data_IF_803487258401
#
_entry.id   IF_803487258401
#
_cell.length_a   1.000
_cell.length_b   1.000
_cell.length_c   1.000
_cell.angle_alpha   90.00
_cell.angle_beta   90.00
_cell.angle_gamma   90.00
#
_symmetry.space_group_name_H-M   'P 1'
#
loop_
_entity.id
_entity.type
_entity.pdbx_description
1 polymer ?
#
# COMPACT_ATOMS: atom_id res chain seq x y z
N UNK A 1 0.29 17.34 37.48
CA UNK A 1 0.87 16.59 36.52
C UNK A 1 2.04 17.20 35.88
N UNK A 2 3.07 16.56 35.67
CA UNK A 2 4.41 16.98 35.52
C UNK A 2 4.37 17.00 33.66
N UNK A 3 4.37 17.78 33.01
CA UNK A 3 5.05 17.32 31.66
C UNK A 3 6.54 16.68 31.73
N UNK A 4 7.11 15.82 31.28
CA UNK A 4 8.55 15.30 31.15
C UNK A 4 8.42 15.64 29.39
N UNK A 5 9.08 16.10 29.25
CA UNK A 5 9.56 16.42 27.37
C UNK A 5 10.57 14.89 27.32
N UNK A 6 9.96 14.84 25.98
CA UNK A 6 10.55 13.51 25.47
C UNK A 6 11.87 14.08 24.68
N UNK A 7 12.82 15.20 25.14
CA UNK A 7 13.83 15.53 24.70
C UNK A 7 14.86 14.63 24.23
N UNK A 8 15.30 13.50 24.38
CA UNK A 8 16.46 12.82 23.53
C UNK A 8 15.75 11.67 22.68
N UNK A 9 14.29 11.68 22.74
CA UNK A 9 13.50 10.94 21.77
C UNK A 9 13.40 11.56 20.72
N UNK A 10 13.03 12.59 20.53
CA UNK A 10 12.49 13.61 19.56
C UNK A 10 13.83 14.26 19.17
N UNK A 11 14.82 14.39 19.65
CA UNK A 11 16.59 14.77 19.08
C UNK A 11 17.20 13.70 18.45
N UNK A 12 16.72 12.70 19.13
CA UNK A 12 17.71 10.86 18.49
C UNK A 12 16.70 10.48 17.69
N UNK A 13 16.06 10.68 17.17
CA UNK A 13 14.82 10.16 16.19
C UNK A 13 15.42 10.61 14.62
N UNK A 14 15.92 9.61 14.02
CA UNK A 14 16.46 9.65 12.58
C UNK A 14 15.73 9.79 11.66
N UNK A 15 15.36 11.10 11.09
CA UNK A 15 14.36 11.72 10.25
C UNK A 15 14.41 11.25 8.47
N UNK A 16 14.10 10.58 7.36
CA UNK A 16 14.36 10.51 6.26
C UNK A 16 13.07 10.82 5.70
N UNK A 17 13.05 11.64 4.48
CA UNK A 17 11.91 12.11 4.02
C UNK A 17 12.12 12.12 2.91
N UNK A 18 11.35 11.90 1.91
CA UNK A 18 10.65 12.31 -0.03
C UNK A 18 9.59 13.26 0.28
N UNK A 19 9.61 14.03 0.05
CA UNK A 19 8.56 15.23 0.71
C UNK A 19 7.73 15.17 -0.60
N UNK A 20 7.54 14.54 -1.44
CA UNK A 20 6.36 14.58 -2.70
C UNK A 20 4.87 14.58 -1.91
N UNK A 21 3.98 14.49 -2.93
CA UNK A 21 2.44 13.94 -2.28
C UNK A 21 2.89 12.44 -2.25
N UNK A 22 1.88 11.67 -1.33
CA UNK A 22 0.96 10.50 -1.50
C UNK A 22 1.11 10.57 -2.73
N UNK A 23 1.28 9.91 -3.39
CA UNK A 23 0.78 9.84 -4.93
C UNK A 23 -1.03 9.44 -5.30
N UNK A 24 -1.60 10.46 -5.84
CA UNK A 24 -2.83 10.42 -5.54
C UNK A 24 -3.25 9.71 -6.71
N UNK A 25 -3.01 9.13 -7.51
CA UNK A 25 -3.75 7.91 -8.80
C UNK A 25 -1.73 7.71 -9.07
N UNK A 26 -2.68 6.40 -9.66
CA UNK A 26 -1.47 4.86 -10.23
C UNK A 26 -1.66 4.28 -11.24
N UNK A 27 -1.23 4.10 -12.68
CA UNK A 27 -1.80 3.30 -13.11
C UNK A 27 -1.25 1.89 -13.12
N UNK A 28 -2.40 0.99 -13.30
CA UNK A 28 -2.38 -0.28 -12.70
C UNK A 28 -1.87 -1.76 -14.17
N UNK A 29 -2.12 -2.47 -14.46
CA UNK A 29 -2.93 -3.57 -15.65
C UNK A 29 -3.51 -4.39 -15.34
N UNK A 30 -4.68 -4.65 -16.08
CA UNK A 30 -6.03 -5.40 -15.64
C UNK A 30 -5.55 -6.98 -15.26
N UNK A 31 -4.45 -7.45 -15.12
CA UNK A 31 -3.70 -8.38 -14.64
C UNK A 31 -3.22 -8.14 -13.11
N UNK A 32 -3.14 -7.47 -12.62
CA UNK A 32 -3.07 -6.66 -11.20
C UNK A 32 -4.27 -6.97 -10.49
N UNK A 33 -5.59 -6.58 -11.36
CA UNK A 33 -7.26 -6.61 -10.44
C UNK A 33 -6.86 -7.91 -10.10
N UNK A 34 -6.35 -8.94 -10.93
CA UNK A 34 -6.48 -10.56 -10.04
C UNK A 34 -5.57 -10.75 -8.80
N UNK A 35 -4.45 -10.02 -9.01
CA UNK A 35 -3.35 -10.12 -7.79
C UNK A 35 -4.56 -9.88 -6.75
N UNK A 36 -5.14 -9.04 -7.02
CA UNK A 36 -5.84 -7.74 -5.78
C UNK A 36 -7.60 -9.13 -5.26
N UNK A 37 -7.41 -9.83 -6.29
CA UNK A 37 -8.88 -10.99 -6.71
C UNK A 37 -10.05 -10.56 -7.05
N UNK A 38 -10.06 -9.49 -8.14
CA UNK A 38 -10.43 -9.29 -9.16
C UNK A 38 -10.62 -10.16 -10.43
N UNK A 39 -12.18 -10.30 -10.51
CA UNK A 39 -11.75 -10.25 -12.47
C UNK A 39 -12.43 -8.92 -13.22
N UNK A 40 -11.81 -8.67 -14.29
CA UNK A 40 -12.75 -7.44 -15.04
C UNK A 40 -14.06 -8.56 -16.08
N UNK A 41 -14.87 -7.87 -16.04
CA UNK A 41 -15.75 -7.90 -16.90
C UNK A 41 -16.75 -7.11 -17.94
N UNK A 42 -17.63 -7.50 -18.75
CA UNK A 42 -18.15 -6.30 -19.67
C UNK A 42 -19.16 -7.21 -19.60
N UNK A 43 -20.06 -6.56 -20.14
CA UNK A 43 -21.65 -6.24 -20.28
C UNK A 43 -22.45 -5.71 -21.40
N UNK A 44 -23.55 -5.89 -21.94
CA UNK A 44 -24.20 -4.76 -22.63
C UNK A 44 -25.26 -4.20 -22.06
N UNK A 45 -25.28 -2.13 -21.56
CA UNK A 45 -26.53 -1.72 -21.52
C UNK A 45 -26.71 -0.75 -22.29
N UNK A 46 -27.58 -0.81 -22.68
CA UNK A 46 -28.33 0.59 -23.52
C UNK A 46 -27.76 0.15 -24.87
N UNK A 47 -27.57 -0.66 -25.57
CA UNK A 47 -26.46 -1.21 -27.08
C UNK A 47 -25.18 -0.96 -26.84
N UNK A 48 -24.73 -0.39 -25.92
CA UNK A 48 -23.39 0.07 -25.38
C UNK A 48 -22.34 -1.25 -24.68
N UNK A 49 -21.07 -1.65 -24.65
CA UNK A 49 -20.13 -2.30 -23.70
C UNK A 49 -20.10 -1.09 -22.57
N UNK A 50 -19.92 -1.97 -21.69
CA UNK A 50 -20.12 -0.85 -20.43
C UNK A 50 -18.58 -2.60 -19.48
N UNK A 51 -18.45 -2.10 -18.58
CA UNK A 51 -17.51 -2.55 -17.91
C UNK A 51 -17.57 -2.45 -16.52
N UNK A 52 -17.51 -4.06 -15.34
CA UNK A 52 -16.82 -4.06 -13.71
C UNK A 52 -15.88 -4.61 -13.33
N UNK A 53 -15.89 -4.80 -12.19
CA UNK A 53 -15.13 -5.43 -11.51
C UNK A 53 -15.78 -6.46 -10.46
N UNK A 54 -15.41 -8.03 -10.58
CA UNK A 54 -15.75 -8.90 -10.12
C UNK A 54 -15.11 -9.50 -8.79
N UNK A 55 -15.29 -10.15 -7.85
CA UNK A 55 -14.81 -11.13 -7.48
C UNK A 55 -14.32 -12.49 -8.48
N UNK A 56 -12.91 -12.61 -7.63
CA UNK A 56 -12.28 -13.85 -9.06
C UNK A 56 -12.87 -14.47 -8.95
N UNK A 57 -13.49 -15.40 -9.91
CA UNK A 57 -14.15 -17.09 -10.13
C UNK A 57 -15.95 -16.42 -11.33
N UNK A 58 -16.00 -15.32 -10.92
CA UNK A 58 -17.30 -14.90 -12.24
C UNK A 58 -17.30 -15.36 -13.76
N UNK A 59 -18.49 -15.80 -14.06
CA UNK A 59 -18.82 -16.47 -15.06
C UNK A 59 -19.39 -15.71 -16.28
N UNK A 60 -19.05 -16.21 -17.55
CA UNK A 60 -20.39 -15.38 -18.45
C UNK A 60 -21.71 -15.93 -17.72
N UNK A 61 -22.95 -15.19 -18.11
CA UNK A 61 -24.37 -15.41 -18.12
C UNK A 61 -24.63 -14.77 -16.30
N UNK A 62 -23.81 -14.59 -15.32
CA UNK A 62 -23.90 -14.48 -14.32
C UNK A 62 -24.22 -12.17 -14.33
N UNK A 63 -24.73 -11.84 -13.51
CA UNK A 63 -24.98 -10.88 -13.87
C UNK A 63 -24.75 -9.64 -12.80
N UNK A 64 -24.75 -8.36 -13.09
CA UNK A 64 -24.24 -7.35 -11.73
C UNK A 64 -25.04 -6.23 -11.98
N UNK A 65 -24.81 -5.66 -11.09
CA UNK A 65 -25.59 -3.95 -11.34
C UNK A 65 -24.98 -2.92 -11.71
N UNK A 66 -25.60 -2.03 -12.77
CA UNK A 66 -24.82 -0.87 -13.16
C UNK A 66 -26.27 -0.16 -13.51
N UNK A 67 -25.84 1.56 -13.12
CA UNK A 67 -26.75 2.32 -13.07
C UNK A 67 -28.09 1.65 -12.49
N UNK A 68 -28.50 0.97 -11.72
CA UNK A 68 -29.61 0.52 -10.93
C UNK A 68 -30.05 -0.35 -11.89
N UNK A 69 -29.57 -1.03 -13.05
CA UNK A 69 -30.01 -1.77 -13.77
C UNK A 69 -29.21 -3.37 -13.99
N UNK A 70 -29.85 -4.59 -14.07
CA UNK A 70 -28.87 -5.42 -13.90
C UNK A 70 -28.65 -5.78 -15.06
N UNK A 71 -27.23 -6.20 -15.58
CA UNK A 71 -26.49 -6.78 -16.90
C UNK A 71 -25.67 -8.01 -16.96
N UNK A 72 -26.32 -8.67 -17.52
CA UNK A 72 -25.59 -10.20 -17.82
C UNK A 72 -24.34 -9.66 -18.36
N UNK A 73 -23.28 -10.31 -17.80
CA UNK A 73 -22.16 -10.73 -17.86
C UNK A 73 -21.96 -11.74 -19.46
N UNK A 74 -21.07 -10.69 -20.42
CA UNK A 74 -21.48 -10.84 -21.96
C UNK A 74 -20.05 -11.65 -21.92
N UNK A 75 -18.67 -11.33 -21.17
CA UNK A 75 -17.39 -11.79 -21.46
C UNK A 75 -16.36 -11.17 -20.02
N UNK A 76 -15.60 -12.12 -19.39
CA UNK A 76 -14.79 -12.37 -18.42
C UNK A 76 -13.06 -11.69 -19.15
N UNK A 77 -12.90 -10.44 -19.08
CA UNK A 77 -11.81 -9.70 -19.91
C UNK A 77 -10.44 -10.36 -19.18
N UNK A 78 -9.21 -11.13 -20.18
CA UNK A 78 -8.20 -11.26 -19.63
C UNK A 78 -6.96 -10.10 -20.17
N UNK A 79 -7.53 -9.16 -20.89
CA UNK A 79 -6.93 -8.16 -21.60
C UNK A 79 -7.36 -7.01 -21.21
N UNK A 80 -6.84 -5.64 -21.55
CA UNK A 80 -7.71 -4.60 -21.29
C UNK A 80 -8.18 -4.10 -22.96
N UNK A 81 -9.41 -3.66 -23.01
CA UNK A 81 -10.01 -3.05 -24.09
C UNK A 81 -9.21 -2.19 -24.94
N UNK A 82 -8.74 -1.89 -25.95
CA UNK A 82 -8.03 -1.89 -26.80
C UNK A 82 -7.86 -0.33 -26.50
N UNK A 83 -6.70 0.37 -25.89
CA UNK A 83 -6.12 1.81 -25.99
C UNK A 83 -6.35 1.84 -24.49
N UNK A 84 -7.41 1.20 -23.82
CA UNK A 84 -7.88 1.32 -22.17
C UNK A 84 -6.72 1.68 -21.11
N UNK A 85 -6.92 2.03 -20.19
CA UNK A 85 -6.09 2.38 -18.88
C UNK A 85 -6.60 2.15 -18.02
N UNK A 86 -5.95 1.61 -16.40
CA UNK A 86 -6.60 1.82 -15.41
C UNK A 86 -6.13 1.84 -14.61
N UNK A 87 -6.14 3.32 -13.75
CA UNK A 87 -6.01 4.44 -12.76
C UNK A 87 -6.43 4.32 -11.52
N UNK A 88 -6.08 3.74 -10.50
CA UNK A 88 -6.50 3.24 -8.86
C UNK A 88 -5.96 4.41 -8.13
N UNK A 89 -6.48 4.64 -7.24
CA UNK A 89 -6.51 5.61 -6.20
C UNK A 89 -7.21 5.59 -4.77
N UNK A 90 -6.96 5.99 -3.70
CA UNK A 90 -7.17 6.46 -2.63
C UNK A 90 -7.95 7.51 -2.16
N UNK A 91 -9.42 6.71 -2.29
CA UNK A 91 -10.54 8.38 -1.91
C UNK A 91 -11.03 7.89 -0.21
N UNK A 92 -10.90 9.03 0.57
CA UNK A 92 -11.57 9.50 2.28
C UNK A 92 -12.52 9.55 1.99
N UNK A 93 -13.85 8.35 2.58
CA UNK A 93 -14.58 8.32 2.97
C UNK A 93 -15.34 8.43 4.69
N UNK A 94 -15.98 9.63 5.37
CA UNK A 94 -16.05 9.21 6.43
C UNK A 94 -15.58 8.93 7.34
N UNK A 95 -13.63 8.92 7.28
CA UNK A 95 -12.75 8.47 7.73
C UNK A 95 -12.12 6.55 7.22
N UNK A 96 -13.18 6.25 6.26
CA UNK A 96 -12.42 4.98 5.88
C UNK A 96 -12.26 5.23 4.55
N UNK A 97 -10.57 4.34 4.37
CA UNK A 97 -9.91 4.71 2.90
C UNK A 97 -10.86 3.60 1.96
N UNK A 98 -11.05 4.37 0.31
CA UNK A 98 -11.84 3.23 -0.30
C UNK A 98 -10.76 3.28 -1.63
N UNK A 99 -10.32 1.87 -2.04
CA UNK A 99 -9.84 1.86 -3.26
C UNK A 99 -10.74 2.11 -4.40
N UNK A 100 -10.14 3.09 -4.96
CA UNK A 100 -11.17 3.94 -6.82
C UNK A 100 -10.07 3.23 -7.68
N UNK A 101 -11.04 2.47 -8.70
CA UNK A 101 -10.31 2.29 -9.62
C UNK A 101 -11.10 3.09 -10.89
N UNK A 102 -10.61 3.29 -11.99
CA UNK A 102 -11.06 4.11 -13.25
C UNK A 102 -10.42 2.58 -14.46
N UNK A 103 -11.12 2.92 -14.95
CA UNK A 103 -10.99 1.80 -16.75
C UNK A 103 -10.99 3.89 -17.39
N UNK A 104 -10.28 4.24 -18.20
CA UNK A 104 -10.06 5.00 -19.48
C UNK A 104 -10.26 4.20 -20.51
N UNK A 105 -10.94 4.39 -20.93
CA UNK A 105 -11.28 3.69 -22.39
C UNK A 105 -12.04 4.90 -23.35
N UNK A 106 -13.33 4.62 -24.31
CA UNK A 106 -14.01 5.67 -24.79
C UNK A 106 -14.13 6.98 -24.24
N UNK A 107 -14.80 6.53 -22.64
CA UNK A 107 -15.73 7.04 -21.81
C UNK A 107 -14.73 6.47 -20.49
N UNK A 108 -14.27 7.08 -19.46
CA UNK A 108 -13.96 7.51 -17.83
C UNK A 108 -14.77 6.95 -17.42
N UNK A 109 -14.71 5.43 -16.56
CA UNK A 109 -15.70 4.22 -16.24
C UNK A 109 -14.97 4.11 -14.21
N UNK A 110 -15.56 4.37 -13.54
CA UNK A 110 -15.57 3.86 -12.36
C UNK A 110 -16.06 2.37 -12.57
N UNK A 111 -15.20 1.64 -12.32
CA UNK A 111 -15.11 -0.06 -12.41
C UNK A 111 -15.60 -0.86 -10.79
N UNK A 112 -14.22 -0.34 -9.88
CA UNK A 112 -14.22 -0.80 -8.44
C UNK A 112 -13.92 0.72 -7.46
N UNK A 113 -14.91 0.35 -6.76
CA UNK A 113 -15.05 1.06 -5.27
C UNK A 113 -15.27 -0.18 -3.97
N UNK A 114 -14.25 -0.56 -3.00
CA UNK A 114 -14.15 -1.16 -1.87
C UNK A 114 -13.32 -0.69 -0.82
N UNK A 115 -13.66 -1.20 0.29
CA UNK A 115 -12.93 -0.71 1.55
C UNK A 115 -10.91 -0.89 1.31
N UNK A 116 -10.20 -0.23 0.93
CA UNK A 116 -8.86 -0.56 0.85
C UNK A 116 -8.05 -1.71 1.33
N UNK A 117 -9.12 -1.34 2.93
CA UNK A 117 -8.23 -2.27 4.32
C UNK A 117 -8.06 -4.05 4.07
N UNK A 118 -9.50 -4.16 3.86
CA UNK A 118 -9.83 -5.69 3.47
C UNK A 118 -8.87 -5.91 2.42
N UNK A 119 -8.84 -5.05 1.17
CA UNK A 119 -8.34 -5.77 -0.34
C UNK A 119 -6.93 -5.81 0.43
N UNK A 120 -6.26 -5.06 0.82
CA UNK A 120 -4.85 -4.49 0.95
C UNK A 120 -4.12 -5.96 1.69
N UNK A 121 -5.19 -6.25 2.77
CA UNK A 121 -4.61 -7.44 3.66
C UNK A 121 -5.06 -8.88 3.07
N UNK A 122 -5.55 -8.51 2.08
CA UNK A 122 -6.20 -9.85 1.20
C UNK A 122 -4.97 -10.28 0.28
N UNK A 123 -4.53 -9.13 -0.08
CA UNK A 123 -3.26 -8.83 -1.03
C UNK A 123 -2.21 -9.13 -0.41
N UNK A 124 -1.98 -8.83 0.28
CA UNK A 124 -0.43 -8.87 1.34
C UNK A 124 -0.07 -10.54 2.20
N UNK A 125 -1.60 -10.68 2.16
CA UNK A 125 -1.47 -12.24 2.32
C UNK A 125 -0.76 -13.37 1.03
N UNK A 126 -1.75 -12.99 0.38
CA UNK A 126 -2.14 -13.93 -1.09
C UNK A 126 -0.66 -13.92 -1.57
N UNK A 127 0.16 -12.61 -1.44
CA UNK A 127 1.57 -12.27 -2.04
C UNK A 127 2.81 -13.23 -0.86
N UNK A 128 2.17 -13.77 0.37
CA UNK A 128 3.33 -13.69 1.45
C UNK A 128 4.11 -12.72 1.93
N UNK A 129 3.40 -11.50 2.07
CA UNK A 129 4.06 -10.49 2.65
C UNK A 129 3.85 -10.01 4.01
N UNK A 130 4.48 -10.84 5.02
CA UNK A 130 4.33 -11.12 6.40
C UNK A 130 4.56 -9.80 7.23
N UNK A 131 5.66 -8.96 6.61
CA UNK A 131 6.43 -7.79 7.56
C UNK A 131 5.62 -6.70 7.24
N UNK A 132 5.35 -6.16 6.32
CA UNK A 132 4.50 -5.28 5.88
C UNK A 132 2.96 -5.40 6.70
N UNK A 133 2.20 -6.74 6.90
CA UNK A 133 1.44 -7.02 7.08
C UNK A 133 1.11 -6.87 8.59
N UNK A 134 2.27 -7.22 9.10
CA UNK A 134 2.32 -6.77 10.52
C UNK A 134 3.22 -5.57 11.15
N UNK A 135 3.45 -4.95 10.05
CA UNK A 135 3.90 -3.51 9.88
C UNK A 135 2.54 -2.39 10.18
N UNK A 136 1.75 -2.98 9.17
CA UNK A 136 0.90 -1.98 8.90
C UNK A 136 -0.13 -1.54 10.53
N UNK A 137 -0.13 -0.45 10.56
CA UNK A 137 -0.84 0.36 11.84
C UNK A 137 -2.17 1.12 11.15
N UNK A 138 -1.91 2.11 10.23
CA UNK A 138 -2.95 3.08 9.88
C UNK A 138 -3.10 2.81 8.16
N UNK A 139 -3.97 3.20 7.85
CA UNK A 139 -4.41 3.36 6.53
C UNK A 139 -5.39 4.30 6.49
N UNK A 140 -4.99 5.57 5.34
CA UNK A 140 -5.39 6.15 4.70
C UNK A 140 -4.92 6.48 3.40
N UNK A 141 -4.87 7.61 3.18
CA UNK A 141 -4.13 7.80 1.53
C UNK A 141 -2.59 7.64 1.48
N UNK A 142 -2.14 8.09 2.57
CA UNK A 142 -0.52 7.13 3.14
C UNK A 142 -1.28 6.06 4.33
N UNK A 143 -0.55 4.95 4.18
CA UNK A 143 -0.42 4.02 5.23
C UNK A 143 0.83 3.86 6.27
N UNK A 144 0.91 4.09 7.30
CA UNK A 144 1.72 4.02 8.45
C UNK A 144 2.07 2.47 8.79
N UNK A 145 3.70 2.09 8.50
CA UNK A 145 4.04 0.96 8.63
C UNK A 145 4.94 1.03 10.08
N UNK A 146 4.97 0.68 10.99
CA UNK A 146 5.21 0.90 12.61
C UNK A 146 5.85 -0.71 13.55
N UNK A 147 7.29 -0.52 13.35
CA UNK A 147 7.69 -1.86 14.28
C UNK A 147 8.26 -0.67 15.10
N UNK A 148 8.59 -1.70 16.84
CA UNK A 148 9.48 -1.65 17.63
C UNK A 148 9.58 -3.00 17.99
N UNK A 149 11.14 -3.39 18.12
CA UNK A 149 11.72 -4.43 18.66
C UNK A 149 12.41 -4.07 20.55
N UNK A 150 12.15 -4.62 21.66
CA UNK A 150 13.13 -4.74 22.68
C UNK A 150 12.50 -3.01 23.19
N UNK A 151 13.31 -2.66 24.57
CA UNK A 151 12.83 -1.88 25.88
C UNK A 151 13.87 0.09 24.83
N UNK A 152 13.31 0.42 24.80
CA UNK A 152 13.40 2.40 24.72
C UNK A 152 14.78 2.68 25.49
N UNK A 153 15.30 3.40 24.93
CA UNK A 153 16.17 4.12 25.29
C UNK A 153 17.21 5.02 24.82
N UNK A 154 18.59 6.18 24.93
CA UNK A 154 19.00 6.80 24.26
C UNK A 154 19.66 6.40 23.04
N UNK A 155 18.44 6.97 22.29
CA UNK A 155 19.11 7.00 20.37
C UNK A 155 20.36 7.06 20.48
N UNK A 156 21.12 6.40 19.43
CA UNK A 156 22.11 5.96 18.46
C UNK A 156 22.13 7.49 18.08
N UNK A 157 23.07 7.71 17.29
CA UNK A 157 23.81 8.82 16.17
C UNK A 157 23.87 8.18 15.02
N UNK A 158 23.35 8.95 13.82
CA UNK A 158 23.54 8.10 12.07
C UNK A 158 24.75 7.75 12.07
N UNK A 159 26.42 8.45 12.80
CA UNK A 159 27.26 8.11 13.16
C UNK A 159 27.78 6.92 14.03
N UNK A 160 27.01 6.63 14.67
CA UNK A 160 27.31 5.69 15.68
C UNK A 160 25.93 4.20 15.20
N UNK A 161 25.82 4.48 14.26
CA UNK A 161 24.25 3.31 13.81
C UNK A 161 25.16 1.72 13.56
N UNK A 162 25.22 0.95 14.08
CA UNK A 162 25.52 -0.31 12.93
C UNK A 162 24.97 -0.36 11.93
N UNK A 163 25.91 -1.22 10.75
CA UNK A 163 25.44 -1.68 9.51
C UNK A 163 24.10 -1.95 9.20
N UNK A 164 23.15 -2.82 9.55
CA UNK A 164 22.26 -2.93 9.37
C UNK A 164 21.12 -1.85 9.51
N UNK A 165 21.10 -0.85 10.11
CA UNK A 165 19.95 0.15 10.10
C UNK A 165 20.20 0.95 9.69
N UNK A 166 21.56 1.30 8.90
CA UNK A 166 22.04 2.10 8.15
C UNK A 166 21.64 1.74 6.73
N UNK A 167 21.84 0.53 6.34
CA UNK A 167 21.50 -0.32 5.38
C UNK A 167 20.22 -0.48 4.69
N UNK A 168 19.08 -0.52 6.06
CA UNK A 168 17.95 -0.90 6.05
C UNK A 168 17.38 1.21 5.62
N UNK A 169 18.08 2.02 6.23
CA UNK A 169 17.75 3.38 6.32
C UNK A 169 17.76 4.18 4.39
N UNK A 170 19.47 3.61 3.47
CA UNK A 170 19.74 3.83 2.51
C UNK A 170 18.36 2.92 1.81
N UNK A 171 18.33 1.82 1.72
CA UNK A 171 17.02 1.01 0.85
C UNK A 171 15.58 1.84 0.95
N UNK A 172 15.36 1.98 2.44
CA UNK A 172 13.95 2.44 2.37
C UNK A 172 14.19 4.16 1.47
N UNK A 173 15.29 4.69 1.68
CA UNK A 173 15.16 6.07 0.66
C UNK A 173 14.78 5.82 -0.20
N UNK A 174 15.58 4.95 -0.95
CA UNK A 174 15.17 4.81 -2.51
C UNK A 174 13.85 3.77 -2.65
N UNK A 175 13.43 2.99 -2.54
CA UNK A 175 12.01 2.76 -2.07
C UNK A 175 10.79 3.94 -2.28
N UNK A 176 10.92 5.41 -1.09
CA UNK A 176 10.94 6.31 -1.40
C UNK A 176 10.47 7.11 -2.43
N UNK A 177 12.08 7.40 -3.12
CA UNK A 177 12.21 7.82 -4.10
C UNK A 177 11.15 7.16 -5.50
N UNK A 178 11.22 6.11 -5.60
CA UNK A 178 10.43 5.43 -6.76
C UNK A 178 8.85 5.56 -6.17
N UNK A 179 8.47 5.64 -5.05
CA UNK A 179 7.27 6.15 -4.39
C UNK A 179 6.81 7.83 -4.90
N UNK A 180 7.96 8.26 -5.09
CA UNK A 180 7.77 9.90 -5.16
C UNK A 180 7.29 10.44 -3.51
N UNK A 181 7.32 9.69 -2.67
CA UNK A 181 6.54 10.21 -1.21
C UNK A 181 7.13 9.13 -0.69
N UNK A 182 7.73 9.50 1.12
CA UNK A 182 7.66 8.84 1.67
C UNK A 182 8.94 9.59 3.17
N UNK A 183 8.32 8.65 4.18
CA UNK A 183 9.05 9.47 5.33
C UNK A 183 8.99 8.38 6.56
N UNK A 184 10.04 8.03 6.76
CA UNK A 184 11.11 7.17 7.54
C UNK A 184 11.56 7.65 8.92
N UNK A 185 10.72 7.41 9.96
CA UNK A 185 11.50 7.63 11.23
C UNK A 185 12.16 6.72 12.08
N UNK A 186 13.20 6.67 12.35
CA UNK A 186 14.05 5.45 13.27
C UNK A 186 14.93 5.65 14.41
N UNK A 187 13.97 5.28 15.61
CA UNK A 187 15.11 5.37 17.18
C UNK A 187 15.79 3.76 17.00
N UNK A 188 17.24 4.10 17.14
CA UNK A 188 18.02 2.79 17.24
C UNK A 188 18.83 3.03 18.76
N UNK A 189 18.50 1.87 19.43
CA UNK A 189 18.57 2.03 20.97
C UNK A 189 20.27 0.89 21.03
N UNK A 190 20.44 0.43 20.49
CA UNK A 190 21.70 -0.59 20.30
C UNK A 190 20.95 -1.81 20.37
N UNK A 191 21.80 -2.91 20.92
CA UNK A 191 21.37 -4.38 21.28
C UNK A 191 21.23 -4.72 22.62
N UNK A 192 20.15 -5.41 23.12
CA UNK A 192 20.09 -5.87 24.26
C UNK A 192 21.58 -7.27 24.99
N UNK A 193 21.85 -7.77 25.83
CA UNK A 193 22.64 -8.58 26.37
C UNK A 193 22.72 -10.44 25.43
N UNK A 194 21.63 -10.42 24.58
CA UNK A 194 21.41 -11.22 23.90
C UNK A 194 21.81 -10.76 22.07
N UNK A 195 22.23 -9.96 21.91
CA UNK A 195 22.40 -9.49 20.75
C UNK A 195 21.55 -8.95 20.15
N UNK A 196 20.20 -8.75 20.32
CA UNK A 196 18.83 -8.28 19.68
C UNK A 196 19.04 -6.89 19.79
N UNK A 197 18.44 -6.40 18.90
CA UNK A 197 18.27 -4.98 18.10
C UNK A 197 17.38 -4.22 18.95
N UNK A 198 17.23 -3.03 19.44
CA UNK A 198 16.11 -2.34 20.08
C UNK A 198 15.87 -1.41 19.66
N UNK A 199 14.61 -0.73 19.08
CA UNK A 199 14.68 0.02 18.43
C UNK A 199 12.97 0.35 17.96
N UNK A 200 12.89 1.56 17.99
CA UNK A 200 11.69 1.82 17.16
C UNK A 200 11.37 2.83 15.82
N UNK A 201 10.66 2.45 15.12
CA UNK A 201 10.98 2.94 13.67
C UNK A 201 9.01 3.09 13.28
N UNK A 202 8.87 3.80 12.39
CA UNK A 202 7.58 4.75 11.80
C UNK A 202 8.18 4.68 9.90
N UNK A 203 7.47 3.98 9.33
CA UNK A 203 7.84 4.46 8.12
C UNK A 203 6.10 4.71 7.58
N UNK A 204 6.03 6.30 6.76
CA UNK A 204 5.24 6.08 6.05
C UNK A 204 5.31 5.98 4.26
N UNK A 205 4.07 5.44 3.98
CA UNK A 205 4.28 5.03 2.49
C UNK A 205 2.83 5.41 1.83
N UNK A 206 2.33 5.84 0.12
CA UNK A 206 1.62 6.11 -0.12
C UNK A 206 0.65 4.43 -0.16
N UNK A 207 -0.40 4.51 0.37
CA UNK A 207 -1.53 3.41 0.71
C UNK A 207 -1.17 2.57 -0.97
N UNK A 208 -1.63 3.43 -2.01
CA UNK A 208 -1.83 2.88 -3.65
C UNK A 208 -0.67 2.13 -3.96
N UNK A 209 0.74 2.60 -3.34
CA UNK A 209 2.33 1.72 -3.68
C UNK A 209 2.24 0.70 -2.85
N UNK A 210 0.88 0.37 -2.20
CA UNK A 210 1.43 -0.94 -1.43
C UNK A 210 0.35 -1.56 -2.29
N UNK A 211 -0.41 -1.38 -2.97
CA UNK A 211 -0.92 -2.47 -3.69
C UNK A 211 -0.26 -2.95 -5.18
N UNK A 212 1.32 -1.98 -5.07
CA UNK A 212 2.09 -2.75 -6.35
C UNK A 212 2.74 -4.12 -6.06
N UNK A 213 3.11 -5.05 -6.13
CA UNK A 213 3.48 -6.37 -5.99
C UNK A 213 4.77 -5.96 -5.88
N UNK A 214 5.58 -5.27 -6.43
CA UNK A 214 7.19 -4.94 -6.75
C UNK A 214 7.47 -4.26 -5.50
N UNK A 215 6.54 -3.02 -5.26
CA UNK A 215 7.04 -1.97 -4.06
C UNK A 215 7.00 -2.87 -2.91
N UNK A 216 5.61 -3.47 -2.65
CA UNK A 216 5.13 -4.65 -1.79
C UNK A 216 6.11 -5.70 -0.84
N UNK A 217 7.25 -5.69 -2.20
CA UNK A 217 7.69 -7.07 -2.22
C UNK A 217 9.26 -6.41 -1.66
N UNK A 218 9.69 -4.72 -2.30
CA UNK A 218 10.90 -4.48 -1.33
C UNK A 218 10.61 -3.83 0.13
N UNK A 219 9.53 -3.42 0.15
CA UNK A 219 9.26 -3.10 1.83
C UNK A 219 9.67 -3.94 2.37
N UNK A 220 8.61 -5.06 1.74
CA UNK A 220 8.59 -6.57 3.45
C UNK A 220 10.03 -6.77 3.25
N UNK A 221 11.03 -6.82 2.40
CA UNK A 221 12.58 -7.40 2.25
C UNK A 221 12.83 -6.40 3.20
N UNK A 222 12.78 -5.20 3.23
CA UNK A 222 13.52 -4.05 3.94
C UNK A 222 13.21 -4.14 5.03
N UNK A 223 11.89 -4.41 5.83
CA UNK A 223 11.62 -4.41 6.95
C UNK A 223 11.77 -5.90 7.41
N UNK A 224 12.17 -6.90 6.73
CA UNK A 224 12.51 -8.60 7.15
C UNK A 224 14.27 -8.48 7.48
N UNK A 225 15.20 -7.12 7.27
CA UNK A 225 16.32 -7.06 7.22
C UNK A 225 16.62 -6.04 8.61
N UNK A 226 15.48 -5.82 9.20
CA UNK A 226 15.67 -5.02 10.11
C UNK A 226 15.21 -5.72 11.40
N UNK A 227 16.71 -6.48 12.09
CA UNK A 227 16.39 -7.92 12.93
C UNK A 227 17.92 -7.64 13.41
#
# INVERSE_FOLDING_TARGET
MTFEINEPMVLGTLVFETLGAPEREREFKIKSLKKWGFDLVSGIHNGKTIYATRPEGAAEGESFEYEGSDVSITEVLKEYPKNAKAYARIEMEEGTAHLVLDLEAEESQEILRVPAGEILLAFLKKHRLPHVANALRTLGSAAELVRHDGESGKPMSFAELPPVPRRFLREAKKIEKDMGFGRIALAWFGENKEGKPRYRMSWMVPTIALFDEHIAERIDKALAELK
#
